data_IF_078794945692
#
_entry.id   IF_078794945692
#
_cell.length_a   1.000
_cell.length_b   1.000
_cell.length_c   1.000
_cell.angle_alpha   90.00
_cell.angle_beta   90.00
_cell.angle_gamma   90.00
#
_symmetry.space_group_name_H-M   'P 1'
#
loop_
_entity.id
_entity.type
_entity.pdbx_description
1 polymer ?
#
# COMPACT_ATOMS: atom_id res chain seq x y z
N UNK A 1 19.71 -0.05 -8.99
CA UNK A 1 19.10 -0.95 -8.21
C UNK A 1 18.23 -0.13 -7.08
N UNK A 2 18.96 -0.08 -6.26
CA UNK A 2 18.70 0.76 -4.77
C UNK A 2 17.20 1.64 -4.84
N UNK A 3 17.19 2.67 -6.18
CA UNK A 3 16.29 3.88 -6.36
C UNK A 3 15.41 3.51 -6.89
N UNK A 4 14.88 1.90 -7.88
CA UNK A 4 14.28 2.07 -8.74
C UNK A 4 12.50 1.77 -7.83
N UNK A 5 12.62 0.80 -6.18
CA UNK A 5 11.54 0.47 -5.73
C UNK A 5 11.13 2.41 -5.27
N UNK A 6 12.02 2.97 -5.28
CA UNK A 6 11.66 4.58 -4.78
C UNK A 6 10.48 5.41 -5.89
N UNK A 7 11.50 5.02 -6.62
CA UNK A 7 10.93 6.00 -8.24
C UNK A 7 9.43 4.96 -8.11
N UNK A 8 9.26 3.93 -8.55
CA UNK A 8 7.86 3.37 -8.85
C UNK A 8 6.90 3.42 -8.04
N UNK A 9 7.26 3.74 -6.44
CA UNK A 9 6.31 3.91 -5.21
C UNK A 9 6.18 5.44 -5.25
N UNK A 10 6.78 6.55 -6.03
CA UNK A 10 6.47 8.11 -6.15
C UNK A 10 5.76 8.47 -7.03
N UNK A 11 5.89 7.53 -8.48
CA UNK A 11 4.83 7.74 -9.74
C UNK A 11 4.06 6.81 -10.36
N UNK A 12 4.11 6.01 -9.34
CA UNK A 12 2.46 5.18 -10.08
C UNK A 12 1.79 5.54 -8.54
N UNK A 13 0.38 6.06 -8.80
CA UNK A 13 -0.27 5.95 -7.39
C UNK A 13 -1.29 5.25 -7.34
N UNK A 14 -1.03 4.60 -6.14
CA UNK A 14 -1.81 3.60 -5.56
C UNK A 14 -3.38 3.82 -6.23
N UNK A 15 -4.26 2.23 -6.36
CA UNK A 15 -5.24 2.48 -7.70
C UNK A 15 -6.74 2.86 -6.38
N UNK A 16 -6.63 3.33 -5.82
CA UNK A 16 -7.58 3.84 -4.65
C UNK A 16 -7.34 5.62 -4.71
N UNK A 17 -7.76 6.31 -5.93
CA UNK A 17 -8.14 7.57 -5.74
C UNK A 17 -9.39 8.08 -4.54
N UNK A 18 -8.47 8.24 -3.43
CA UNK A 18 -9.67 8.95 -2.53
C UNK A 18 -9.86 10.25 -2.71
N UNK A 19 -11.36 10.81 -2.90
CA UNK A 19 -10.93 11.94 -2.84
C UNK A 19 -10.73 13.47 -2.20
N UNK A 20 -10.25 12.43 -0.65
CA UNK A 20 -9.58 13.81 0.12
C UNK A 20 -8.57 13.23 0.63
N UNK A 21 -7.44 13.68 0.53
CA UNK A 21 -6.19 14.00 1.11
C UNK A 21 -5.86 15.50 1.22
N UNK A 22 -6.02 15.41 2.99
CA UNK A 22 -5.29 16.59 3.51
C UNK A 22 -4.42 16.52 4.73
N UNK A 23 -4.06 17.81 4.93
CA UNK A 23 -3.19 18.06 6.39
C UNK A 23 -3.99 18.22 7.30
N UNK A 24 -4.30 17.86 8.19
CA UNK A 24 -5.19 18.41 9.48
C UNK A 24 -4.51 18.48 10.77
N UNK A 25 -5.03 19.02 11.77
CA UNK A 25 -4.35 19.36 13.27
C UNK A 25 -5.80 18.59 13.75
N UNK A 26 -5.66 17.29 14.75
CA UNK A 26 -6.83 17.28 15.33
C UNK A 26 -6.55 17.96 16.46
N UNK A 27 -7.73 18.23 16.87
CA UNK A 27 -8.37 19.67 18.06
C UNK A 27 -8.85 18.65 19.03
N UNK A 28 -10.02 18.05 18.59
CA UNK A 28 -10.73 17.14 20.21
C UNK A 28 -10.97 15.90 20.03
N UNK A 29 -11.29 15.30 20.58
CA UNK A 29 -12.05 14.04 21.04
C UNK A 29 -13.34 14.07 20.79
N UNK A 30 -14.30 13.63 20.26
CA UNK A 30 -15.24 14.06 20.08
C UNK A 30 -15.88 12.75 20.81
N UNK A 31 -15.74 11.42 20.30
CA UNK A 31 -16.38 10.22 20.48
C UNK A 31 -16.13 8.90 20.59
N UNK A 32 -16.19 7.93 20.67
CA UNK A 32 -15.60 6.48 20.10
C UNK A 32 -17.03 5.65 20.03
N UNK A 33 -17.05 4.54 18.94
CA UNK A 33 -18.31 3.62 18.90
C UNK A 33 -17.77 2.65 20.20
N UNK A 34 -18.95 1.86 20.57
CA UNK A 34 -19.47 1.19 21.48
C UNK A 34 -18.52 0.11 21.79
N UNK A 35 -18.31 -0.33 20.35
CA UNK A 35 -17.04 -1.22 20.31
C UNK A 35 -15.42 -0.98 20.61
N UNK A 36 -15.10 0.68 20.97
CA UNK A 36 -14.15 0.78 20.76
C UNK A 36 -12.89 1.07 19.07
N UNK A 37 -13.76 0.83 18.62
CA UNK A 37 -13.26 0.28 16.96
C UNK A 37 -13.13 1.62 15.81
N UNK A 38 -14.08 2.48 16.35
CA UNK A 38 -14.26 3.89 15.73
C UNK A 38 -13.74 4.95 16.49
N UNK A 39 -13.03 5.77 16.16
CA UNK A 39 -12.87 6.93 17.15
C UNK A 39 -12.55 8.41 16.45
N UNK A 40 -13.71 9.40 16.46
CA UNK A 40 -13.90 10.63 15.82
C UNK A 40 -13.31 11.97 16.54
N UNK A 41 -12.52 12.46 16.28
CA UNK A 41 -11.87 13.63 16.06
C UNK A 41 -12.57 14.72 15.20
N UNK A 42 -12.56 15.62 16.41
CA UNK A 42 -12.85 17.39 15.39
C UNK A 42 -10.97 17.23 14.77
N UNK A 43 -11.09 17.69 13.65
CA UNK A 43 -9.68 18.08 13.33
C UNK A 43 -10.47 19.50 12.00
N UNK A 44 -8.79 20.32 11.99
CA UNK A 44 -8.62 21.55 11.45
C UNK A 44 -7.83 21.65 10.66
N UNK A 45 -8.21 21.56 9.31
CA UNK A 45 -7.58 21.78 7.53
C UNK A 45 -6.27 22.36 7.89
N UNK A 46 -5.36 22.25 7.80
CA UNK A 46 -4.07 22.83 7.23
C UNK A 46 -3.65 23.09 5.77
N UNK A 47 -3.85 21.69 5.13
CA UNK A 47 -3.41 21.89 3.78
C UNK A 47 -4.03 20.92 3.04
N UNK A 48 -4.16 20.10 1.79
CA UNK A 48 -4.99 19.81 0.58
C UNK A 48 -6.01 19.68 0.64
N UNK A 49 -6.73 18.52 -0.15
CA UNK A 49 -7.94 18.33 -0.60
C UNK A 49 -9.11 17.99 0.87
N UNK A 50 -9.73 18.98 1.23
CA UNK A 50 -10.81 18.52 2.42
C UNK A 50 -12.12 18.95 1.94
N UNK A 51 -12.98 18.73 2.47
CA UNK A 51 -14.67 18.89 2.07
C UNK A 51 -14.93 19.97 2.89
N UNK A 52 -13.77 20.74 4.06
CA UNK A 52 -14.16 21.80 5.00
C UNK A 52 -12.95 22.46 5.68
N UNK A 53 -12.69 23.69 6.08
CA UNK A 53 -11.71 23.92 6.83
C UNK A 53 -11.63 23.28 8.11
N UNK A 54 -12.91 23.22 8.89
CA UNK A 54 -13.09 22.14 9.75
C UNK A 54 -14.03 20.76 9.73
N UNK A 55 -13.55 19.91 9.96
CA UNK A 55 -13.83 18.23 9.87
C UNK A 55 -14.08 17.18 11.41
N UNK A 56 -14.84 16.58 10.58
CA UNK A 56 -14.60 15.05 11.64
C UNK A 56 -13.80 14.41 10.90
N UNK A 57 -12.68 13.54 11.77
CA UNK A 57 -12.11 12.57 11.15
C UNK A 57 -12.50 11.54 12.18
N UNK A 58 -12.78 10.29 11.35
CA UNK A 58 -13.57 9.27 12.28
C UNK A 58 -12.06 8.30 11.82
N UNK A 59 -11.60 7.53 12.66
CA UNK A 59 -10.38 6.91 12.78
C UNK A 59 -10.70 5.40 13.11
N UNK A 60 -10.63 3.86 12.20
CA UNK A 60 -10.75 3.10 12.62
C UNK A 60 -9.49 2.19 12.70
N UNK A 61 -9.58 1.54 13.83
CA UNK A 61 -8.04 0.80 14.88
C UNK A 61 -8.10 -0.59 13.73
N UNK A 62 -9.16 -1.18 13.19
CA UNK A 62 -8.98 -2.34 12.41
C UNK A 62 -8.62 -2.03 11.00
N UNK A 63 -8.78 -0.64 10.65
CA UNK A 63 -8.61 -1.06 9.28
C UNK A 63 -7.84 0.54 8.36
N UNK A 64 -7.74 1.76 9.55
CA UNK A 64 -7.06 2.97 9.21
C UNK A 64 -5.98 2.28 8.79
N UNK A 65 -4.90 2.59 7.67
CA UNK A 65 -3.25 2.36 7.79
C UNK A 65 -3.04 3.20 8.39
N UNK A 66 -1.54 2.74 9.17
CA UNK A 66 -0.58 3.75 9.61
C UNK A 66 -1.44 4.52 11.10
N UNK A 67 -2.98 4.59 11.06
CA UNK A 67 -3.19 4.73 12.65
C UNK A 67 -2.33 4.02 13.75
N UNK A 68 -2.06 5.20 14.61
CA UNK A 68 -1.58 3.89 16.18
C UNK A 68 -2.36 4.62 17.49
N UNK A 69 -3.35 4.41 18.07
CA UNK A 69 -4.12 4.94 19.11
C UNK A 69 -2.99 5.52 20.13
N UNK A 70 -1.76 4.89 20.41
CA UNK A 70 -1.24 5.37 21.35
C UNK A 70 -0.39 7.16 21.11
N UNK A 71 -0.24 7.20 19.36
CA UNK A 71 0.48 8.16 18.93
C UNK A 71 -0.55 9.49 18.69
N UNK A 72 -1.46 8.84 18.83
CA UNK A 72 -2.89 10.33 17.99
C UNK A 72 -3.52 10.69 19.05
N UNK A 73 -3.66 11.77 19.27
CA UNK A 73 -4.38 12.89 20.48
C UNK A 73 -4.57 14.04 19.27
N UNK A 74 -5.66 14.73 20.67
CA UNK A 74 -5.48 16.06 20.66
C UNK A 74 -4.69 16.76 20.69
N UNK A 75 -4.24 17.96 19.43
CA UNK A 75 -2.96 18.01 19.06
C UNK A 75 -2.00 17.26 17.58
N UNK A 76 -2.24 16.21 17.44
CA UNK A 76 -1.71 15.49 16.51
C UNK A 76 -1.30 16.48 15.00
N UNK A 77 -0.49 16.32 14.35
CA UNK A 77 -1.05 17.12 12.85
C UNK A 77 -0.48 15.86 11.99
N UNK A 78 -1.48 15.49 10.87
CA UNK A 78 -0.82 14.42 10.52
C UNK A 78 -1.97 14.78 8.90
N UNK A 79 -0.93 13.75 7.87
CA UNK A 79 -1.95 13.67 6.17
C UNK A 79 -3.05 12.41 6.70
N UNK A 80 -4.28 12.84 6.01
CA UNK A 80 -5.04 11.67 6.28
C UNK A 80 -5.78 11.76 4.49
N UNK A 81 -5.86 10.66 4.60
CA UNK A 81 -6.59 10.24 3.31
C UNK A 81 -8.09 9.43 3.43
N UNK A 82 -8.79 9.57 2.74
CA UNK A 82 -9.94 9.13 2.69
C UNK A 82 -11.33 9.49 2.07
N UNK A 83 -12.49 9.05 2.63
CA UNK A 83 -13.58 9.48 1.52
C UNK A 83 -14.61 10.15 2.41
N UNK A 84 -15.76 10.77 2.36
CA UNK A 84 -16.78 11.05 3.16
C UNK A 84 -17.77 9.96 3.51
N UNK A 85 -18.23 10.33 4.74
CA UNK A 85 -19.19 8.87 4.81
C UNK A 85 -20.18 9.66 4.06
N UNK A 86 -20.91 8.27 3.38
CA UNK A 86 -22.18 8.78 2.49
C UNK A 86 -22.91 7.29 3.06
N UNK A 87 -24.47 6.98 2.11
CA UNK A 87 -25.57 6.52 3.15
C UNK A 87 -24.92 4.75 2.57
N UNK A 88 -24.40 5.10 1.13
CA UNK A 88 -23.65 3.86 0.26
C UNK A 88 -22.53 3.19 0.87
N UNK A 89 -22.16 4.13 1.88
CA UNK A 89 -21.02 3.24 2.54
C UNK A 89 -20.52 2.74 4.07
N UNK A 90 -21.80 3.20 4.13
CA UNK A 90 -21.92 2.61 5.65
C UNK A 90 -23.20 2.78 6.16
N UNK A 91 -23.98 1.38 7.09
CA UNK A 91 -24.60 1.11 7.42
C UNK A 91 -25.55 1.75 8.46
N UNK A 92 -25.29 2.99 8.41
CA UNK A 92 -24.93 3.69 10.05
C UNK A 92 -25.86 5.14 10.04
N UNK A 93 -26.93 5.64 10.24
CA UNK A 93 -27.43 6.66 9.84
C UNK A 93 -26.86 8.49 10.17
N UNK A 94 -25.20 8.28 10.24
CA UNK A 94 -24.43 9.94 10.55
C UNK A 94 -24.02 10.43 9.53
N UNK A 95 -24.39 11.14 8.73
CA UNK A 95 -23.28 11.78 7.55
C UNK A 95 -23.00 13.16 8.03
N UNK A 96 -23.11 14.04 9.62
CA UNK A 96 -23.13 15.02 10.00
C UNK A 96 -22.83 14.90 11.11
N UNK A 97 -21.34 14.37 11.89
CA UNK A 97 -21.26 14.11 13.41
C UNK A 97 -20.99 15.76 13.69
N UNK A 98 -21.85 16.12 14.51
CA UNK A 98 -21.84 17.36 15.26
C UNK A 98 -21.79 18.40 14.51
N UNK A 99 -22.83 18.64 13.25
CA UNK A 99 -23.14 19.33 11.97
C UNK A 99 -21.51 19.71 10.89
N UNK A 100 -20.77 19.25 11.30
CA UNK A 100 -19.58 19.28 10.23
C UNK A 100 -18.94 17.80 9.56
N UNK A 101 -18.85 18.08 8.57
CA UNK A 101 -18.58 16.78 6.98
C UNK A 101 -17.71 15.99 7.91
N UNK A 102 -18.02 14.72 8.00
CA UNK A 102 -17.34 13.20 8.37
C UNK A 102 -16.11 12.70 7.19
N UNK A 103 -15.25 12.66 7.67
CA UNK A 103 -14.26 12.27 6.17
C UNK A 103 -14.24 10.35 7.54
N UNK A 104 -13.95 9.05 6.60
CA UNK A 104 -13.46 8.20 7.28
C UNK A 104 -12.53 7.78 6.24
N UNK A 105 -11.56 7.93 7.18
CA UNK A 105 -10.46 7.94 7.15
C UNK A 105 -9.69 6.33 6.87
N UNK A 106 -8.83 6.35 5.56
CA UNK A 106 -8.04 4.91 5.14
C UNK A 106 -6.85 4.60 5.60
N UNK A 107 -6.26 6.23 5.84
CA UNK A 107 -5.39 6.11 5.70
C UNK A 107 -4.44 7.56 6.48
N UNK A 108 -3.63 7.11 7.60
CA UNK A 108 -2.67 8.07 8.34
C UNK A 108 -1.26 8.62 8.14
N UNK A 109 -0.74 9.29 7.34
CA UNK A 109 0.34 9.69 7.10
C UNK A 109 1.45 10.70 7.93
N UNK A 110 1.94 9.97 9.09
CA UNK A 110 2.74 10.86 10.11
C UNK A 110 4.42 11.15 9.60
N UNK A 111 4.59 10.70 8.87
CA UNK A 111 6.17 10.28 8.40
C UNK A 111 6.18 10.88 7.03
N UNK A 112 7.58 10.24 6.51
CA UNK A 112 7.65 10.65 4.66
C UNK A 112 6.59 9.99 3.95
N UNK A 113 6.18 8.62 3.61
CA UNK A 113 5.60 8.09 3.05
C UNK A 113 3.98 8.02 3.54
N UNK A 114 3.21 7.36 2.98
CA UNK A 114 2.33 6.75 3.16
C UNK A 114 2.46 4.86 3.65
N UNK A 115 1.49 4.52 4.65
CA UNK A 115 0.90 3.32 4.75
C UNK A 115 1.09 2.71 3.44
N UNK A 116 0.84 2.71 2.69
CA UNK A 116 0.59 1.81 1.44
C UNK A 116 1.93 2.02 0.56
N UNK A 117 2.95 3.01 0.25
CA UNK A 117 4.11 3.30 0.06
C UNK A 117 5.00 2.14 0.53
N UNK A 118 5.02 2.56 1.86
CA UNK A 118 6.08 1.54 2.51
C UNK A 118 6.00 0.09 2.52
N UNK A 119 4.65 -0.52 2.12
CA UNK A 119 3.92 -1.89 2.00
C UNK A 119 4.70 -2.32 0.69
N UNK A 120 4.68 -1.13 -0.56
CA UNK A 120 4.70 -1.93 -2.13
C UNK A 120 6.43 -1.73 -1.77
N UNK A 121 7.04 -0.07 -1.30
CA UNK A 121 8.34 -0.89 -1.20
C UNK A 121 9.16 -2.23 -0.46
N UNK A 122 9.10 -2.39 0.46
CA UNK A 122 8.70 -4.14 1.10
C UNK A 122 8.56 -4.96 0.05
N UNK A 123 7.38 -4.78 -0.91
CA UNK A 123 7.09 -5.90 -1.92
C UNK A 123 8.04 -5.70 -2.94
N UNK A 124 8.69 -4.83 -3.48
CA UNK A 124 9.45 -4.39 -4.25
C UNK A 124 10.97 -4.98 -3.94
N UNK A 125 11.14 -4.74 -2.73
CA UNK A 125 12.54 -5.10 -2.24
C UNK A 125 12.75 -6.75 -1.79
N UNK A 126 11.36 -7.53 -1.78
CA UNK A 126 11.31 -8.76 -1.56
C UNK A 126 11.09 -9.27 -2.86
N UNK A 127 10.82 -9.02 -3.78
CA UNK A 127 10.55 -9.73 -4.71
C UNK A 127 11.70 -10.66 -5.71
N UNK A 128 12.84 -10.19 -5.77
CA UNK A 128 13.51 -11.17 -6.61
C UNK A 128 13.37 -12.77 -5.32
N UNK A 129 13.32 -12.35 -3.92
CA UNK A 129 13.13 -13.64 -3.14
C UNK A 129 11.71 -14.03 -3.31
N UNK A 130 10.53 -13.64 -3.32
CA UNK A 130 9.66 -13.99 -3.48
C UNK A 130 9.46 -14.72 -5.01
N UNK A 131 9.99 -14.58 -6.06
CA UNK A 131 9.93 -14.77 -7.85
C UNK A 131 10.92 -16.43 -7.54
N UNK A 132 12.15 -16.39 -6.41
CA UNK A 132 11.87 -18.00 -6.70
C UNK A 132 10.96 -19.04 -5.91
N UNK A 133 9.96 -18.59 -5.35
CA UNK A 133 8.91 -19.33 -5.37
C UNK A 133 7.23 -19.32 -5.97
N UNK A 134 7.45 -18.59 -7.01
CA UNK A 134 6.46 -18.65 -8.26
C UNK A 134 6.58 -19.83 -8.33
N UNK A 135 7.28 -21.04 -8.98
CA UNK A 135 7.10 -22.07 -9.68
C UNK A 135 6.07 -22.88 -8.82
N UNK A 136 5.77 -23.12 -7.58
CA UNK A 136 5.26 -23.86 -6.47
C UNK A 136 4.36 -23.48 -6.07
N UNK A 137 3.94 -21.89 -6.56
CA UNK A 137 2.56 -21.10 -6.06
C UNK A 137 1.58 -21.58 -7.25
N UNK A 138 1.85 -21.69 -8.68
CA UNK A 138 0.58 -21.99 -9.69
C UNK A 138 0.01 -22.74 -9.10
N UNK A 139 0.32 -23.89 -8.77
CA UNK A 139 -0.63 -24.67 -8.60
C UNK A 139 -2.33 -24.39 -7.07
N UNK A 140 -0.92 -24.19 -6.55
CA UNK A 140 -2.24 -23.14 -5.41
C UNK A 140 -3.05 -22.15 -5.94
N UNK A 141 -2.49 -21.24 -6.26
CA UNK A 141 -3.19 -19.83 -7.11
C UNK A 141 -4.58 -20.47 -7.87
N UNK A 142 -4.16 -21.30 -8.83
CA UNK A 142 -5.59 -22.11 -9.46
C UNK A 142 -7.03 -22.76 -8.75
N UNK A 143 -6.37 -23.03 -7.45
CA UNK A 143 -7.31 -23.32 -6.44
C UNK A 143 -7.80 -22.20 -5.47
N UNK A 144 -7.52 -20.91 -5.79
CA UNK A 144 -8.26 -20.07 -4.50
C UNK A 144 -9.15 -18.92 -5.06
N UNK A 145 -9.64 -18.80 -4.47
CA UNK A 145 -10.71 -17.78 -4.84
C UNK A 145 -10.15 -16.27 -5.09
N UNK A 146 -8.84 -16.09 -5.09
CA UNK A 146 -8.17 -14.60 -5.29
C UNK A 146 -7.33 -14.63 -6.62
N UNK A 147 -8.26 -15.57 -7.55
CA UNK A 147 -7.66 -16.02 -9.02
C UNK A 147 -8.08 -14.76 -9.77
N UNK A 148 -6.74 -14.30 -10.18
CA UNK A 148 -7.02 -13.09 -11.71
C UNK A 148 -6.20 -13.54 -13.06
N UNK A 149 -6.54 -13.48 -13.91
CA UNK A 149 -5.45 -13.51 -14.85
C UNK A 149 -3.98 -12.54 -14.58
N UNK A 150 -4.06 -11.63 -14.56
CA UNK A 150 -2.72 -11.03 -14.45
C UNK A 150 -2.08 -11.81 -13.05
N UNK A 151 -2.32 -12.11 -11.92
CA UNK A 151 -1.57 -12.50 -10.86
C UNK A 151 -1.15 -13.66 -11.92
N UNK A 152 -1.74 -14.65 -12.32
CA UNK A 152 -1.12 -15.75 -12.66
C UNK A 152 -0.19 -15.62 -14.23
N UNK A 153 -0.49 -14.27 -14.95
CA UNK A 153 0.97 -13.83 -15.95
C UNK A 153 1.76 -13.27 -15.60
N UNK A 154 1.53 -12.95 -14.25
CA UNK A 154 2.93 -12.42 -13.27
C UNK A 154 3.50 -13.48 -12.61
N UNK A 155 2.83 -15.08 -12.44
CA UNK A 155 3.10 -15.92 -11.58
C UNK A 155 3.87 -16.39 -12.91
N UNK A 156 3.61 -16.95 -14.20
CA UNK A 156 4.27 -17.52 -15.38
C UNK A 156 5.74 -16.61 -15.63
N UNK A 157 5.58 -15.32 -15.50
CA UNK A 157 6.71 -14.27 -15.79
C UNK A 157 7.59 -14.50 -15.06
N UNK A 158 7.42 -14.76 -13.31
CA UNK A 158 8.55 -14.91 -12.91
C UNK A 158 8.88 -16.60 -12.74
N UNK A 159 7.79 -17.53 -13.41
CA UNK A 159 8.51 -18.94 -13.09
C UNK A 159 9.61 -19.31 -14.57
N UNK A 160 9.34 -18.47 -15.68
CA UNK A 160 10.36 -18.06 -16.67
C UNK A 160 11.90 -17.69 -16.43
N UNK A 161 11.62 -16.57 -15.70
CA UNK A 161 12.64 -15.42 -15.34
C UNK A 161 13.53 -16.21 -14.18
N UNK A 162 13.02 -17.37 -13.31
CA UNK A 162 13.77 -18.27 -12.74
C UNK A 162 14.40 -19.16 -13.40
N UNK A 163 13.76 -19.74 -14.49
CA UNK A 163 14.34 -20.66 -15.72
C UNK A 163 15.48 -20.37 -15.92
N UNK A 164 15.53 -19.12 -16.80
CA UNK A 164 16.65 -18.12 -17.42
C UNK A 164 17.33 -17.73 -16.05
N UNK A 165 17.80 -17.35 -15.14
CA UNK A 165 18.39 -17.69 -14.14
C UNK A 165 19.30 -18.93 -13.72
N UNK A 166 18.65 -19.82 -13.42
CA UNK A 166 19.32 -21.19 -13.29
C UNK A 166 20.15 -21.39 -14.33
N UNK A 167 19.36 -21.46 -16.02
CA UNK A 167 20.39 -21.71 -16.86
C UNK A 167 21.32 -20.74 -17.19
N UNK A 168 21.41 -19.44 -17.03
CA UNK A 168 22.73 -18.49 -16.59
C UNK A 168 23.16 -18.89 -15.95
N UNK A 169 23.34 -19.23 -14.70
CA UNK A 169 24.16 -19.54 -13.31
C UNK A 169 24.65 -21.09 -13.92
N UNK A 170 23.99 -21.58 -14.80
CA UNK A 170 24.62 -23.49 -15.12
C UNK A 170 25.79 -23.21 -16.66
N UNK A 171 25.19 -21.96 -17.17
CA UNK A 171 26.32 -21.66 -18.56
C UNK A 171 27.36 -20.78 -17.84
N UNK A 172 27.57 -20.00 -16.77
CA UNK A 172 28.87 -19.33 -16.62
C UNK A 172 29.47 -20.05 -15.27
N UNK A 173 28.94 -21.10 -15.06
CA UNK A 173 29.64 -21.83 -14.33
C UNK A 173 30.66 -22.76 -15.45
N UNK A 174 30.15 -22.98 -16.73
CA UNK A 174 31.36 -23.57 -17.69
C UNK A 174 32.26 -22.41 -18.48
N UNK A 175 32.14 -21.07 -18.55
CA UNK A 175 32.96 -20.40 -18.90
C UNK A 175 33.46 -18.92 -17.86
N UNK A 176 33.76 -19.31 -16.54
CA UNK A 176 33.82 -17.99 -15.39
C UNK A 176 34.78 -16.64 -16.34
N UNK A 177 33.65 -15.65 -16.94
CA UNK A 177 34.40 -14.27 -17.20
C UNK A 177 34.42 -13.98 -15.49
N UNK A 178 35.21 -12.98 -15.26
CA UNK A 178 35.04 -12.37 -13.88
C UNK A 178 33.96 -11.16 -14.08
N UNK A 179 32.88 -10.91 -13.27
CA UNK A 179 31.92 -10.24 -13.15
C UNK A 179 31.04 -10.29 -13.43
N UNK A 180 30.49 -11.58 -15.17
CA UNK A 180 28.98 -11.93 -15.58
C UNK A 180 28.00 -12.50 -14.54
N UNK A 181 28.17 -13.27 -13.34
CA UNK A 181 27.45 -13.31 -12.24
C UNK A 181 26.42 -12.86 -11.80
N UNK A 182 27.94 -11.24 -11.35
CA UNK A 182 26.96 -10.19 -10.37
C UNK A 182 26.04 -9.58 -11.57
N UNK A 183 26.34 -9.32 -12.33
CA UNK A 183 25.30 -8.77 -13.55
C UNK A 183 24.16 -9.17 -13.75
N UNK A 184 24.41 -10.80 -13.33
CA UNK A 184 23.44 -11.24 -14.17
C UNK A 184 22.14 -11.27 -12.77
N UNK A 185 22.86 -11.67 -11.65
CA UNK A 185 21.86 -11.51 -10.30
C UNK A 185 20.85 -9.87 -10.31
N UNK A 186 22.05 -8.97 -10.41
CA UNK A 186 21.43 -7.47 -10.77
C UNK A 186 20.62 -7.53 -11.40
N UNK A 187 20.36 -8.12 -12.99
CA UNK A 187 19.08 -8.04 -13.99
C UNK A 187 18.19 -8.93 -12.93
N UNK A 188 18.49 -9.83 -12.84
CA UNK A 188 17.48 -10.68 -12.23
C UNK A 188 16.88 -10.19 -10.99
N UNK A 189 16.95 -8.98 -10.26
CA UNK A 189 16.42 -8.76 -9.37
C UNK A 189 15.78 -7.60 -10.33
N UNK A 190 16.25 -6.61 -10.76
CA UNK A 190 15.66 -6.07 -11.72
C UNK A 190 14.02 -6.12 -12.10
N UNK A 191 14.25 -7.39 -12.61
CA UNK A 191 13.55 -8.34 -13.83
C UNK A 191 12.63 -8.72 -12.60
N UNK A 192 12.52 -9.23 -11.59
CA UNK A 192 11.71 -9.62 -10.18
C UNK A 192 11.20 -8.22 -9.87
N UNK A 193 11.65 -7.00 -9.68
CA UNK A 193 10.56 -5.69 -9.21
C UNK A 193 9.94 -5.66 -10.43
N UNK A 194 10.26 -5.49 -11.56
CA UNK A 194 9.20 -4.94 -12.89
C UNK A 194 8.37 -5.98 -12.72
N UNK A 195 8.44 -7.23 -12.97
CA UNK A 195 7.35 -8.27 -13.18
C UNK A 195 6.07 -8.05 -11.84
N UNK A 196 6.85 -7.79 -11.08
CA UNK A 196 5.58 -7.18 -9.11
C UNK A 196 5.19 -6.06 -9.80
N UNK A 197 5.46 -5.27 -10.34
CA UNK A 197 4.52 -3.84 -10.58
C UNK A 197 3.33 -4.11 -10.95
N UNK A 198 2.83 -4.58 -11.70
CA UNK A 198 1.38 -4.72 -11.98
C UNK A 198 0.47 -5.31 -11.34
N UNK A 199 1.01 -5.94 -9.65
CA UNK A 199 -0.18 -6.65 -9.15
C UNK A 199 0.09 -6.14 -7.82
N UNK A 200 1.12 -4.87 -7.68
CA UNK A 200 1.20 -4.11 -6.75
C UNK A 200 -0.62 -3.23 -6.01
N UNK A 201 -1.56 -2.69 -7.02
CA UNK A 201 -2.76 -2.49 -6.80
C UNK A 201 -3.69 -3.73 -5.92
N UNK A 202 -3.13 -4.89 -6.61
CA UNK A 202 -4.24 -5.73 -6.16
C UNK A 202 -3.92 -5.99 -4.63
N UNK A 203 -2.71 -5.93 -4.52
CA UNK A 203 -2.65 -5.81 -2.60
C UNK A 203 -3.65 -4.88 -1.67
N UNK A 204 -4.49 -4.09 -2.32
CA UNK A 204 -5.16 -3.28 -1.39
C UNK A 204 -6.36 -2.96 -1.32
#
# INVERSE_FOLDING_TARGET
MLLLPVLVVHLIPTDTHEPFVFRAMLTEHLAQSDSGKLQYFRANVVDGNAPASSIVVALDRAYTRGYQPALTSASTAAWFQGSLMTPDIFYGEQYLFFGLPQVYTRQVKTGLLWPDQWTELRVLYLSPVATLAAPIQIPFLIRSDSFTYTILAVLVARSILVGLAVYAVIRSRRSPRRGTTLALLELYALFAMLITIPILGDLF
#
